data_IF_983302252684
#
_entry.id   IF_983302252684
#
_cell.length_a   1.000
_cell.length_b   1.000
_cell.length_c   1.000
_cell.angle_alpha   90.00
_cell.angle_beta   90.00
_cell.angle_gamma   90.00
#
_symmetry.space_group_name_H-M   'P 1'
#
loop_
_entity.id
_entity.type
_entity.pdbx_description
1 polymer ?
#
# COMPACT_ATOMS: atom_id res chain seq x y z
N UNK A 1 13.53 -3.15 23.94
CA UNK A 1 13.08 -4.31 23.16
C UNK A 1 12.03 -3.30 21.93
N UNK A 2 12.75 -3.59 20.94
CA UNK A 2 11.38 -2.73 19.58
C UNK A 2 10.84 -4.18 18.70
N UNK A 3 9.55 -3.76 18.42
CA UNK A 3 8.74 -5.23 17.87
C UNK A 3 7.91 -4.52 16.81
N UNK A 4 7.94 -4.52 15.65
CA UNK A 4 7.24 -4.13 14.62
C UNK A 4 6.04 -5.06 14.47
N UNK A 5 5.15 -5.98 15.48
CA UNK A 5 3.94 -6.44 15.71
C UNK A 5 3.93 -6.83 17.11
N UNK A 6 2.24 -6.52 17.62
CA UNK A 6 2.22 -6.60 18.61
C UNK A 6 2.35 -8.73 19.11
N UNK A 7 2.54 -9.03 18.43
CA UNK A 7 2.25 -10.50 18.56
C UNK A 7 3.02 -11.33 19.20
N UNK A 8 4.73 -10.75 18.52
CA UNK A 8 5.85 -10.71 18.78
C UNK A 8 6.15 -10.31 20.59
N UNK A 9 5.47 -9.34 20.82
CA UNK A 9 5.83 -8.56 22.55
C UNK A 9 4.60 -9.35 23.01
N UNK A 10 3.54 -10.23 22.79
CA UNK A 10 3.00 -10.44 23.80
C UNK A 10 3.24 -12.13 24.87
N UNK A 11 4.89 -12.61 23.79
CA UNK A 11 5.04 -13.74 24.40
C UNK A 11 6.35 -13.22 25.31
N UNK A 12 6.50 -12.00 25.14
CA UNK A 12 7.89 -11.44 25.77
C UNK A 12 7.86 -11.22 27.85
N UNK A 13 8.27 -12.17 27.99
CA UNK A 13 8.56 -11.88 29.51
C UNK A 13 10.05 -10.81 29.78
N UNK A 14 9.39 -9.53 29.97
CA UNK A 14 11.11 -9.03 30.32
C UNK A 14 10.98 -7.64 31.14
N UNK A 15 11.73 -6.99 32.20
CA UNK A 15 11.31 -6.05 32.73
C UNK A 15 12.31 -4.82 31.17
N UNK A 16 12.42 -4.83 30.68
CA UNK A 16 13.18 -3.83 29.45
C UNK A 16 11.96 -2.89 29.31
N UNK A 17 12.48 -1.72 28.53
CA UNK A 17 11.51 -1.06 27.96
C UNK A 17 11.04 -1.69 26.23
N UNK A 18 9.78 -1.58 26.35
CA UNK A 18 9.09 -2.17 25.07
C UNK A 18 8.22 -1.09 24.48
N UNK A 19 8.85 -0.92 22.84
CA UNK A 19 8.61 -0.04 21.96
C UNK A 19 7.48 -1.25 20.79
N UNK A 20 6.76 -0.87 20.90
CA UNK A 20 5.91 -1.58 19.81
C UNK A 20 5.52 -0.96 18.35
N UNK A 21 5.96 -1.23 17.05
CA UNK A 21 5.63 -0.69 15.71
C UNK A 21 4.33 -1.01 15.06
N UNK A 22 3.11 -0.01 15.27
CA UNK A 22 1.78 -0.74 14.72
C UNK A 22 1.63 0.28 12.70
N UNK A 23 0.85 -0.88 12.04
CA UNK A 23 0.89 -0.20 10.92
C UNK A 23 -0.29 -0.13 10.23
N UNK A 24 -1.65 -0.25 11.17
CA UNK A 24 -2.78 -0.61 10.75
C UNK A 24 -3.48 -1.67 10.67
N UNK A 25 -3.08 -2.37 9.41
CA UNK A 25 -3.84 -3.74 8.90
C UNK A 25 -4.20 -5.03 10.73
N UNK A 26 -2.76 -4.69 11.02
CA UNK A 26 -2.78 -6.06 12.30
C UNK A 26 -3.42 -5.69 13.79
N UNK A 27 -3.65 -4.20 13.84
CA UNK A 27 -4.49 -3.73 14.91
C UNK A 27 -5.88 -3.49 14.47
N UNK A 28 -6.83 -3.31 13.26
CA UNK A 28 -7.77 -3.16 13.03
C UNK A 28 -8.60 -4.35 12.50
N UNK A 29 -9.02 -5.06 13.44
CA UNK A 29 -10.06 -5.76 13.71
C UNK A 29 -11.51 -6.00 14.34
N UNK A 30 -12.12 -6.28 14.00
CA UNK A 30 -14.15 -6.39 14.57
C UNK A 30 -14.09 -5.89 16.17
N UNK A 31 -14.37 -4.84 16.59
CA UNK A 31 -14.49 -4.72 18.08
C UNK A 31 -15.43 -5.49 18.62
N UNK A 32 -14.91 -5.86 20.56
CA UNK A 32 -14.86 -6.55 20.73
C UNK A 32 -14.29 -7.90 20.64
N UNK A 33 -14.01 -8.04 19.59
CA UNK A 33 -13.30 -9.78 19.46
C UNK A 33 -12.02 -9.94 19.73
N UNK A 34 -11.68 -11.19 20.53
CA UNK A 34 -10.70 -11.71 20.70
C UNK A 34 -9.40 -11.33 20.84
N UNK A 35 -9.11 -11.12 19.19
CA UNK A 35 -8.21 -10.57 19.15
C UNK A 35 -8.14 -9.20 19.40
N UNK A 36 -8.59 -8.29 19.35
CA UNK A 36 -9.06 -7.08 19.86
C UNK A 36 -9.01 -6.57 21.56
N UNK A 37 -8.69 -7.50 22.13
CA UNK A 37 -8.53 -7.28 23.64
C UNK A 37 -7.12 -7.68 23.70
N UNK A 38 -6.72 -9.01 22.49
CA UNK A 38 -5.46 -8.95 22.91
C UNK A 38 -4.33 -8.20 22.22
N UNK A 39 -4.68 -7.42 21.42
CA UNK A 39 -4.36 -6.02 21.08
C UNK A 39 -3.88 -4.92 21.95
N UNK A 40 -5.30 -4.60 22.28
CA UNK A 40 -5.37 -3.65 23.48
C UNK A 40 -4.33 -3.78 24.93
N UNK A 41 -4.83 -5.51 25.11
CA UNK A 41 -3.68 -5.83 26.80
C UNK A 41 -2.38 -5.59 26.00
N UNK A 42 -2.06 -5.89 24.64
CA UNK A 42 -0.38 -6.06 24.52
C UNK A 42 -0.14 -4.30 24.68
N UNK A 43 -0.51 -3.80 23.68
CA UNK A 43 -0.93 -2.17 23.05
C UNK A 43 -0.46 -1.19 24.55
N UNK A 44 -0.97 -1.55 25.93
CA UNK A 44 -1.69 -1.08 26.99
C UNK A 44 -0.20 -1.51 28.18
N UNK A 45 0.36 -2.33 27.71
CA UNK A 45 1.50 -2.87 28.38
C UNK A 45 2.76 -2.73 28.01
N UNK A 46 3.12 -1.59 26.93
CA UNK A 46 4.55 -1.33 26.22
C UNK A 46 4.42 0.16 26.60
N UNK A 47 5.86 0.27 26.96
CA UNK A 47 6.30 1.97 27.41
C UNK A 47 5.76 2.72 26.12
N UNK A 48 5.46 2.63 25.20
CA UNK A 48 6.01 3.40 23.89
C UNK A 48 4.81 2.40 22.68
N UNK A 49 3.90 3.01 22.01
CA UNK A 49 3.43 2.68 20.93
C UNK A 49 3.91 3.37 19.47
N UNK A 50 4.30 2.94 18.99
CA UNK A 50 5.24 4.07 17.80
C UNK A 50 3.82 3.46 16.07
N UNK A 51 3.26 4.82 15.70
CA UNK A 51 2.11 4.71 14.77
C UNK A 51 2.76 5.54 13.55
N UNK A 52 2.91 4.50 12.29
CA UNK A 52 3.40 5.10 10.98
C UNK A 52 2.59 6.05 10.18
N UNK A 53 1.64 6.43 11.01
CA UNK A 53 0.30 7.51 10.42
C UNK A 53 -0.63 7.81 11.67
N UNK A 54 -0.80 9.79 11.24
CA UNK A 54 -2.23 9.88 12.22
C UNK A 54 -3.51 9.17 12.14
N UNK A 55 -3.26 8.03 11.13
CA UNK A 55 -4.82 7.31 10.91
C UNK A 55 -4.73 6.03 11.78
N UNK A 56 -3.68 5.94 11.69
CA UNK A 56 -2.74 4.48 12.31
C UNK A 56 -3.02 5.26 14.03
N UNK A 57 -2.72 5.98 14.33
CA UNK A 57 -2.37 6.35 15.86
C UNK A 57 -4.08 6.38 15.97
N UNK A 58 -5.44 7.29 15.42
CA UNK A 58 -6.69 6.97 15.34
C UNK A 58 -6.73 5.57 15.60
N UNK A 59 -6.89 5.23 14.81
CA UNK A 59 -7.08 3.42 15.26
C UNK A 59 -6.62 2.49 16.25
N UNK A 60 -5.70 3.26 16.83
CA UNK A 60 -5.41 2.57 18.14
C UNK A 60 -6.08 3.24 19.23
N UNK A 61 -5.77 4.44 19.27
CA UNK A 61 -7.00 5.41 20.30
C UNK A 61 -8.12 4.70 20.19
N UNK A 62 -8.82 4.63 19.26
CA UNK A 62 -10.29 3.82 19.41
C UNK A 62 -10.56 2.94 19.70
N UNK A 63 -9.37 1.46 19.59
CA UNK A 63 -8.94 0.71 20.12
C UNK A 63 -8.84 0.47 21.84
N UNK A 64 -8.63 1.73 22.19
CA UNK A 64 -8.39 1.86 23.98
C UNK A 64 -7.20 2.06 24.28
N UNK A 65 -6.15 2.49 23.54
CA UNK A 65 -4.86 2.86 23.55
C UNK A 65 -4.62 3.86 24.39
N UNK A 66 -3.75 3.80 25.41
CA UNK A 66 -3.88 5.16 25.66
C UNK A 66 -2.88 6.37 24.95
N UNK A 67 -3.83 7.27 24.44
CA UNK A 67 -2.89 8.27 23.36
C UNK A 67 -1.79 8.81 23.91
N UNK A 68 -1.35 9.38 25.36
CA UNK A 68 -0.12 9.76 25.79
C UNK A 68 1.02 8.44 25.41
N UNK A 69 0.61 7.81 25.23
CA UNK A 69 2.06 6.33 24.84
C UNK A 69 2.14 6.20 23.54
N UNK A 70 1.13 6.76 22.41
CA UNK A 70 1.19 7.08 20.76
C UNK A 70 2.42 7.96 20.18
N UNK A 71 3.40 7.43 19.82
CA UNK A 71 4.18 8.34 18.71
C UNK A 71 3.70 8.27 17.21
N UNK A 72 3.80 9.59 16.58
CA UNK A 72 3.60 9.14 15.35
C UNK A 72 5.11 9.40 14.75
N UNK A 73 5.59 8.40 14.08
CA UNK A 73 6.52 8.47 13.00
C UNK A 73 6.60 8.15 11.85
N UNK A 74 6.03 9.48 10.72
CA UNK A 74 5.90 8.99 9.37
C UNK A 74 7.03 7.71 8.92
N UNK A 75 6.90 7.13 7.94
CA UNK A 75 7.92 6.25 7.31
C UNK A 75 8.76 7.35 6.32
N UNK A 76 9.92 6.84 6.38
CA UNK A 76 10.74 8.04 5.72
C UNK A 76 10.92 7.25 4.03
N UNK A 77 11.43 8.48 3.05
CA UNK A 77 11.65 7.84 2.20
C UNK A 77 12.86 8.03 1.53
N UNK A 78 14.03 7.48 0.85
CA UNK A 78 15.13 7.97 0.43
C UNK A 78 14.94 9.08 -0.89
N UNK A 79 15.83 10.21 -0.48
CA UNK A 79 16.04 11.37 -1.60
C UNK A 79 16.12 10.64 -3.21
N UNK A 80 15.54 11.70 -4.19
CA UNK A 80 14.87 10.93 -5.30
C UNK A 80 16.73 11.32 -5.97
N UNK A 81 17.30 9.95 -6.20
CA UNK A 81 18.21 9.77 -6.60
C UNK A 81 18.25 10.73 -8.34
N UNK A 82 19.86 10.85 -8.71
CA UNK A 82 19.21 11.61 -10.53
C UNK A 82 18.59 10.09 -10.91
N UNK A 83 18.05 10.30 -12.02
CA UNK A 83 17.36 8.94 -12.67
C UNK A 83 18.73 9.21 -13.93
N UNK A 84 18.94 7.97 -14.18
CA UNK A 84 19.67 7.70 -15.45
C UNK A 84 18.59 8.13 -16.80
N UNK A 85 19.59 8.29 -17.79
CA UNK A 85 18.94 8.98 -19.04
C UNK A 85 18.15 7.87 -19.47
N UNK A 86 19.04 6.58 -19.52
CA UNK A 86 19.26 4.80 -20.17
C UNK A 86 17.89 4.73 -20.11
N UNK A 87 17.26 4.84 -18.97
CA UNK A 87 15.44 4.67 -18.20
C UNK A 87 15.02 6.18 -18.51
N UNK A 88 14.92 6.73 -18.95
CA UNK A 88 14.12 7.82 -18.94
C UNK A 88 13.88 7.29 -20.39
N UNK A 89 14.95 7.03 -21.29
CA UNK A 89 14.99 6.22 -23.28
C UNK A 89 14.35 5.34 -23.12
N UNK A 90 13.67 4.24 -22.32
CA UNK A 90 13.62 2.89 -22.17
C UNK A 90 12.13 3.31 -21.83
N UNK A 91 11.98 4.26 -20.82
CA UNK A 91 10.43 4.49 -20.74
C UNK A 91 9.38 5.56 -21.97
N UNK A 92 10.42 6.40 -22.45
CA UNK A 92 9.88 7.14 -23.73
C UNK A 92 9.44 6.11 -24.42
N UNK A 93 10.17 5.18 -24.84
CA UNK A 93 10.52 4.14 -25.95
C UNK A 93 8.76 3.17 -25.88
N UNK A 94 8.71 3.04 -24.32
CA UNK A 94 7.83 1.96 -23.80
C UNK A 94 6.31 2.56 -24.19
N UNK A 95 6.20 4.26 -24.03
CA UNK A 95 5.38 4.67 -23.92
C UNK A 95 5.17 5.53 -25.24
N UNK A 96 5.85 5.26 -26.28
CA UNK A 96 5.89 6.02 -27.30
C UNK A 96 4.27 6.45 -27.95
N UNK A 97 4.18 7.94 -28.47
CA UNK A 97 2.95 8.23 -28.26
C UNK A 97 1.68 8.27 -27.59
N UNK A 98 1.77 8.58 -26.11
CA UNK A 98 1.07 8.22 -25.23
C UNK A 98 0.87 9.21 -24.28
N UNK A 99 0.41 10.41 -24.48
CA UNK A 99 0.31 11.87 -23.91
C UNK A 99 -0.09 11.47 -22.58
N UNK A 100 -0.99 11.17 -22.28
CA UNK A 100 -1.93 10.79 -21.47
C UNK A 100 -1.16 9.13 -20.31
N UNK A 101 -0.99 9.55 -19.54
CA UNK A 101 0.05 8.31 -18.68
C UNK A 101 -0.69 8.16 -17.15
N UNK A 102 -1.87 7.73 -16.74
CA UNK A 102 -2.16 6.77 -15.31
C UNK A 102 -1.52 6.00 -14.63
N UNK A 103 -0.52 5.77 -13.58
CA UNK A 103 0.34 4.50 -13.29
C UNK A 103 -0.10 4.21 -11.73
N UNK A 104 -0.21 2.94 -12.06
CA UNK A 104 -0.16 2.17 -10.66
C UNK A 104 0.95 1.21 -9.86
N UNK A 105 1.63 1.43 -8.81
CA UNK A 105 2.61 0.80 -8.64
C UNK A 105 2.21 -0.13 -6.98
N UNK A 106 2.24 -1.22 -7.24
CA UNK A 106 1.58 -2.31 -6.28
C UNK A 106 0.42 -3.68 -6.64
N UNK A 107 0.34 -4.10 -5.66
CA UNK A 107 0.17 -5.81 -5.51
C UNK A 107 -1.05 -5.40 -6.48
N UNK A 108 -1.56 -6.17 -7.44
CA UNK A 108 -2.99 -6.79 -7.59
C UNK A 108 -3.86 -7.31 -6.62
N UNK A 109 -4.21 -6.93 -5.61
CA UNK A 109 -5.46 -7.06 -5.13
C UNK A 109 -6.69 -6.30 -5.05
N UNK A 110 -7.94 -6.75 -4.83
CA UNK A 110 -9.04 -6.17 -4.76
C UNK A 110 -8.88 -4.86 -4.42
N UNK A 111 -8.91 -4.58 -3.38
CA UNK A 111 -8.41 -3.04 -2.20
C UNK A 111 -7.68 -2.37 -2.99
N UNK A 112 -6.80 -2.41 -3.83
CA UNK A 112 -6.23 -1.39 -4.81
C UNK A 112 -6.88 -0.90 -6.03
N UNK A 113 -7.83 -1.80 -6.13
CA UNK A 113 -8.74 -1.60 -7.44
C UNK A 113 -8.88 -0.90 -8.54
N UNK A 114 -7.96 -1.50 -9.29
CA UNK A 114 -6.99 -1.46 -11.28
C UNK A 114 -8.13 -1.38 -11.06
N UNK A 115 -9.52 -2.58 -11.09
CA UNK A 115 -10.82 -2.77 -12.01
C UNK A 115 -11.45 -1.56 -11.84
N UNK A 116 -11.60 -0.59 -11.01
CA UNK A 116 -12.58 0.94 -11.21
C UNK A 116 -11.37 1.70 -12.22
N UNK A 117 -10.56 1.88 -12.11
CA UNK A 117 -9.67 2.58 -13.07
C UNK A 117 -9.42 1.70 -14.51
N UNK A 118 -9.71 0.72 -14.83
CA UNK A 118 -9.66 0.12 -16.17
C UNK A 118 -11.52 0.62 -16.59
N UNK A 119 -12.30 0.46 -15.94
CA UNK A 119 -13.51 0.70 -16.08
C UNK A 119 -13.57 2.01 -16.47
N UNK A 120 -13.33 2.85 -15.79
CA UNK A 120 -12.72 4.58 -16.19
C UNK A 120 -12.44 4.53 -17.66
N UNK A 121 -11.52 3.77 -17.64
CA UNK A 121 -10.67 4.30 -19.50
C UNK A 121 -11.62 3.75 -20.84
N UNK A 122 -12.78 3.16 -20.34
CA UNK A 122 -14.02 2.98 -21.77
C UNK A 122 -14.37 4.83 -21.42
N UNK A 123 -14.46 5.26 -20.61
CA UNK A 123 -15.18 6.78 -21.41
C UNK A 123 -13.94 7.78 -21.39
N UNK A 124 -12.63 7.77 -21.02
CA UNK A 124 -11.97 8.62 -21.38
C UNK A 124 -10.95 8.17 -22.34
N UNK A 125 -11.01 6.93 -23.07
CA UNK A 125 -10.32 7.05 -24.43
C UNK A 125 -11.15 7.63 -25.39
N UNK A 126 -12.48 7.84 -25.14
CA UNK A 126 -13.04 8.62 -26.57
C UNK A 126 -12.80 10.21 -26.39
N UNK A 127 -12.27 10.20 -24.99
CA UNK A 127 -12.20 11.96 -24.86
C UNK A 127 -10.18 11.93 -24.96
N UNK A 128 -9.18 10.95 -24.61
CA UNK A 128 -7.86 10.86 -24.93
C UNK A 128 -7.40 9.79 -25.14
N UNK A 129 -7.77 9.81 -27.01
CA UNK A 129 -7.14 8.14 -27.69
C UNK A 129 -5.99 7.73 -27.45
N UNK A 130 -4.72 8.85 -27.14
CA UNK A 130 -3.88 8.01 -26.33
C UNK A 130 -3.16 8.21 -24.98
N UNK A 131 -4.61 7.91 -24.33
CA UNK A 131 -4.51 7.40 -22.75
C UNK A 131 -3.99 5.78 -22.98
N UNK A 132 -2.70 5.95 -21.59
CA UNK A 132 -2.57 4.39 -21.34
C UNK A 132 -2.48 4.61 -20.07
N UNK A 133 -3.11 3.45 -18.97
CA UNK A 133 -2.64 2.67 -17.90
C UNK A 133 -1.75 1.95 -17.72
N UNK A 134 -1.02 2.44 -17.17
CA UNK A 134 0.51 1.60 -16.38
C UNK A 134 0.31 0.93 -15.27
N UNK A 135 0.05 -0.43 -15.39
CA UNK A 135 -0.18 -1.36 -14.26
C UNK A 135 1.60 -2.05 -13.81
N UNK A 136 1.87 -1.62 -12.36
CA UNK A 136 3.33 -2.44 -12.41
C UNK A 136 3.07 -3.60 -10.82
N UNK A 137 3.23 -4.55 -11.10
CA UNK A 137 3.34 -5.24 -10.13
C UNK A 137 2.64 -6.76 -10.59
N UNK A 138 2.22 -7.32 -9.29
CA UNK A 138 1.62 -8.76 -9.68
C UNK A 138 0.39 -8.95 -8.51
N UNK A 139 -0.24 -10.21 -9.10
CA UNK A 139 -1.64 -10.44 -7.47
C UNK A 139 -2.52 -11.61 -8.12
N UNK A 140 -3.24 -12.09 -7.07
CA UNK A 140 -4.24 -13.13 -7.19
C UNK A 140 -5.22 -12.02 -8.18
N UNK A 141 -5.69 -10.93 -8.82
CA UNK A 141 -6.31 -10.29 -9.50
C UNK A 141 -6.08 -9.81 -10.65
N UNK A 142 -4.67 -10.64 -11.54
CA UNK A 142 -3.88 -10.24 -12.38
C UNK A 142 -4.31 -10.99 -13.45
N UNK A 143 -5.53 -12.08 -14.08
CA UNK A 143 -5.72 -12.80 -14.71
C UNK A 143 -7.35 -12.15 -14.83
N UNK A 144 -8.27 -11.99 -13.68
CA UNK A 144 -9.58 -11.22 -13.93
C UNK A 144 -9.11 -9.99 -14.55
N UNK A 145 -8.31 -8.94 -14.25
CA UNK A 145 -8.32 -7.56 -14.98
C UNK A 145 -7.37 -7.79 -16.12
N UNK A 146 -7.07 -9.17 -16.88
CA UNK A 146 -6.38 -8.63 -18.12
C UNK A 146 -7.12 -9.31 -18.74
N UNK A 147 -8.57 -10.26 -18.36
CA UNK A 147 -10.04 -10.69 -18.57
C UNK A 147 -11.11 -9.57 -18.89
N UNK A 148 -10.99 -8.27 -18.50
CA UNK A 148 -11.49 -7.41 -18.08
C UNK A 148 -11.25 -6.48 -19.13
N UNK A 149 -10.06 -6.20 -19.37
CA UNK A 149 -9.36 -5.30 -20.18
C UNK A 149 -9.50 -5.62 -21.62
N UNK A 150 -9.43 -6.93 -21.94
CA UNK A 150 -10.16 -7.71 -23.33
C UNK A 150 -11.58 -7.60 -23.52
N UNK A 151 -12.44 -7.65 -22.88
CA UNK A 151 -13.95 -7.40 -22.79
C UNK A 151 -14.23 -5.98 -23.00
N UNK A 152 -13.42 -4.97 -22.55
CA UNK A 152 -13.71 -3.92 -22.40
C UNK A 152 -12.88 -3.07 -23.63
N UNK A 153 -12.00 -4.14 -24.85
CA UNK A 153 -11.29 -3.92 -25.84
C UNK A 153 -10.36 -2.84 -25.30
N UNK A 154 -9.36 -2.44 -24.78
CA UNK A 154 -8.44 -2.03 -24.25
C UNK A 154 -6.99 -2.00 -23.93
N UNK A 155 -6.75 -3.15 -24.72
CA UNK A 155 -5.49 -3.97 -24.94
C UNK A 155 -4.56 -2.65 -25.11
N UNK A 156 -4.74 -1.94 -26.35
CA UNK A 156 -4.30 -0.63 -26.28
C UNK A 156 -3.87 0.40 -25.45
N UNK A 157 -4.62 0.15 -24.82
CA UNK A 157 -4.70 1.24 -23.40
C UNK A 157 -4.13 0.85 -22.19
N UNK A 158 -4.35 -0.19 -21.86
CA UNK A 158 -3.77 -0.96 -20.90
C UNK A 158 -2.02 -1.76 -20.62
N UNK A 159 -1.39 -1.27 -19.95
CA UNK A 159 0.28 -2.13 -20.04
C UNK A 159 0.26 -2.79 -18.82
N UNK A 160 0.34 -4.20 -18.28
CA UNK A 160 0.85 -4.71 -17.57
C UNK A 160 2.13 -5.20 -17.37
N UNK A 161 2.74 -4.64 -16.20
CA UNK A 161 4.50 -4.61 -16.03
C UNK A 161 4.82 -5.47 -14.83
N UNK A 162 6.16 -6.09 -14.78
CA UNK A 162 6.51 -6.97 -13.81
C UNK A 162 7.94 -6.98 -13.78
N UNK A 163 8.85 -6.88 -12.76
CA UNK A 163 9.80 -7.15 -12.11
C UNK A 163 10.60 -5.84 -12.75
N UNK A 164 10.08 -4.81 -12.32
CA UNK A 164 11.07 -3.25 -13.05
C UNK A 164 11.86 -3.30 -11.59
N UNK A 165 12.65 -2.97 -11.74
CA UNK A 165 14.12 -2.93 -10.70
C UNK A 165 13.92 -1.45 -9.99
N UNK A 166 13.98 -1.32 -9.50
CA UNK A 166 14.43 0.33 -8.52
C UNK A 166 15.24 1.52 -8.75
N UNK A 167 16.44 0.54 -9.90
CA UNK A 167 17.61 1.43 -9.97
C UNK A 167 17.33 2.53 -11.31
#
# INVERSE_FOLDING_TARGET
IISDHWKSLELIKSNKKKICLIHSKEINHPINSIINKRVLKVLNNVDFVVSNSKYTKSLAVNLGVKEEKIIVINPGVDPISKISNKYLDEAEKLLKNKSKRLITVSRFEKRKNHEKVIMSLRNLKEIYSDIVYVCIGYGEEEENLKRLVKELKLEKHVLFLKNISNE
#
